data_IF_003056904461
#
_entry.id   IF_003056904461
#
_cell.length_a   1.000
_cell.length_b   1.000
_cell.length_c   1.000
_cell.angle_alpha   90.00
_cell.angle_beta   90.00
_cell.angle_gamma   90.00
#
_symmetry.space_group_name_H-M   'P 1'
#
loop_
_entity.id
_entity.type
_entity.pdbx_description
1 polymer ?
#
# COMPACT_ATOMS: atom_id res chain seq x y z
N UNK A 1 -12.34 -8.75 -8.10
CA UNK A 1 -11.48 -8.87 -9.56
C UNK A 1 -12.57 -9.62 -10.86
N UNK A 2 -12.74 -8.87 -11.56
CA UNK A 2 -13.67 -9.67 -12.51
C UNK A 2 -12.87 -10.68 -13.57
N UNK A 3 -12.85 -12.21 -13.27
CA UNK A 3 -11.86 -12.78 -14.19
C UNK A 3 -11.19 -12.76 -15.63
N UNK A 4 -12.18 -11.40 -15.98
CA UNK A 4 -12.07 -11.19 -17.67
C UNK A 4 -10.80 -10.62 -18.16
N UNK A 5 -10.12 -9.93 -17.13
CA UNK A 5 -8.89 -9.08 -17.44
C UNK A 5 -7.67 -10.05 -16.51
N UNK A 6 -7.45 -11.03 -16.04
CA UNK A 6 -6.12 -11.42 -15.41
C UNK A 6 -6.60 -13.42 -15.23
N UNK A 7 -5.40 -14.00 -15.52
CA UNK A 7 -5.95 -15.41 -14.70
C UNK A 7 -5.60 -15.36 -14.25
N UNK A 8 -6.52 -15.81 -12.84
CA UNK A 8 -5.68 -16.00 -11.32
C UNK A 8 -5.70 -17.76 -11.24
N UNK A 9 -4.98 -18.08 -10.45
CA UNK A 9 -5.20 -19.28 -9.86
C UNK A 9 -4.76 -18.60 -8.33
N UNK A 10 -6.00 -19.84 -7.71
CA UNK A 10 -5.42 -19.89 -6.17
C UNK A 10 -5.43 -21.06 -5.57
N UNK A 11 -4.38 -21.18 -4.65
CA UNK A 11 -3.99 -22.60 -3.76
C UNK A 11 -4.36 -22.72 -2.35
N UNK A 12 -5.55 -23.64 -3.00
CA UNK A 12 -6.02 -23.70 -1.04
C UNK A 12 -6.00 -24.82 -0.33
N UNK A 13 -5.28 -24.80 0.86
CA UNK A 13 -5.04 -26.59 1.67
C UNK A 13 -6.65 -27.27 2.25
N UNK A 14 -7.63 -26.36 2.56
CA UNK A 14 -8.92 -27.28 2.83
C UNK A 14 -9.47 -27.24 1.68
N UNK A 15 -10.11 -28.48 1.34
CA UNK A 15 -10.69 -29.22 0.59
C UNK A 15 -12.38 -28.45 0.51
N UNK A 16 -12.85 -28.12 1.70
CA UNK A 16 -14.29 -27.72 1.46
C UNK A 16 -14.24 -26.53 1.41
N UNK A 17 -13.18 -25.52 1.30
CA UNK A 17 -13.02 -24.20 1.19
C UNK A 17 -12.42 -24.20 -0.59
N UNK A 18 -11.59 -25.36 -0.81
CA UNK A 18 -11.58 -24.99 -2.55
C UNK A 18 -13.21 -25.58 -3.09
N UNK A 19 -14.16 -25.78 -2.77
CA UNK A 19 -15.40 -26.30 -2.84
C UNK A 19 -16.08 -25.18 -2.85
N UNK A 20 -15.96 -24.26 -1.89
CA UNK A 20 -16.94 -23.70 -1.76
C UNK A 20 -16.07 -22.33 -2.64
N UNK A 21 -15.34 -22.02 -3.20
CA UNK A 21 -14.22 -20.75 -4.12
C UNK A 21 -14.83 -21.29 -5.27
N UNK A 22 -14.67 -22.61 -5.92
CA UNK A 22 -14.89 -23.03 -6.97
C UNK A 22 -16.92 -23.37 -7.50
N UNK A 23 -17.18 -23.00 -6.48
CA UNK A 23 -19.03 -22.38 -6.45
C UNK A 23 -19.22 -21.14 -6.95
N UNK A 24 -18.73 -20.48 -6.13
CA UNK A 24 -18.99 -19.09 -5.60
C UNK A 24 -17.60 -17.90 -6.89
N UNK A 25 -17.02 -18.84 -7.51
CA UNK A 25 -15.93 -17.58 -8.04
C UNK A 25 -16.48 -17.84 -9.32
N UNK A 26 -15.89 -17.10 -10.22
CA UNK A 26 -16.24 -16.97 -11.94
C UNK A 26 -15.41 -18.17 -12.25
N UNK A 27 -15.87 -18.76 -13.39
CA UNK A 27 -14.85 -20.11 -14.06
C UNK A 27 -14.16 -19.82 -14.44
N UNK A 28 -13.63 -18.73 -14.44
CA UNK A 28 -12.14 -17.99 -14.87
C UNK A 28 -10.93 -18.54 -14.40
N UNK A 29 -11.15 -18.54 -12.64
CA UNK A 29 -10.26 -18.96 -11.67
C UNK A 29 -10.06 -20.07 -11.64
N UNK A 30 -9.05 -20.64 -11.29
CA UNK A 30 -8.68 -21.45 -11.27
C UNK A 30 -8.52 -22.12 -9.50
N UNK A 31 -9.40 -22.89 -9.02
CA UNK A 31 -8.83 -23.06 -7.48
C UNK A 31 -7.94 -24.71 -7.82
N UNK A 32 -6.90 -24.65 -6.79
CA UNK A 32 -6.27 -25.60 -6.66
C UNK A 32 -5.98 -25.94 -5.16
N UNK A 33 -6.20 -27.34 -4.67
CA UNK A 33 -5.91 -28.32 -3.46
C UNK A 33 -4.71 -28.22 -3.46
N UNK A 34 -4.12 -27.83 -2.49
CA UNK A 34 -3.05 -28.05 -2.40
C UNK A 34 -2.11 -27.21 -1.12
N UNK A 35 -1.22 -27.62 -0.96
CA UNK A 35 -0.10 -26.38 0.41
C UNK A 35 0.17 -25.62 -0.60
N UNK A 36 0.99 -24.30 -0.33
CA UNK A 36 1.49 -23.26 -0.52
C UNK A 36 3.15 -23.37 -0.53
N UNK A 37 3.16 -24.22 -0.15
CA UNK A 37 4.77 -24.21 0.44
C UNK A 37 5.42 -25.39 -0.50
N UNK A 38 4.39 -25.93 -1.38
CA UNK A 38 4.63 -27.50 -2.16
C UNK A 38 5.50 -26.80 -3.19
N UNK A 39 6.68 -26.52 -3.33
CA UNK A 39 8.00 -26.84 -4.84
C UNK A 39 7.47 -27.01 -6.08
N UNK A 40 6.85 -28.50 -5.99
CA UNK A 40 6.22 -29.04 -7.21
C UNK A 40 5.07 -28.74 -8.05
N UNK A 41 4.23 -28.43 -6.69
CA UNK A 41 3.22 -27.58 -7.15
C UNK A 41 3.33 -26.05 -7.94
N UNK A 42 4.12 -25.03 -7.67
CA UNK A 42 4.60 -24.35 -8.10
C UNK A 42 4.85 -24.45 -9.04
N UNK A 43 5.83 -25.55 -9.79
CA UNK A 43 6.99 -25.64 -10.74
C UNK A 43 5.55 -26.07 -11.93
N UNK A 44 4.48 -27.19 -11.56
CA UNK A 44 4.04 -27.87 -12.71
C UNK A 44 2.51 -26.52 -12.56
N UNK A 45 2.21 -25.92 -11.80
CA UNK A 45 1.24 -24.54 -11.87
C UNK A 45 1.90 -23.29 -12.35
N UNK A 46 3.43 -23.45 -12.99
CA UNK A 46 3.90 -22.45 -13.92
C UNK A 46 4.30 -20.73 -13.55
N UNK A 47 4.58 -20.88 -11.69
CA UNK A 47 4.57 -19.96 -10.81
C UNK A 47 5.55 -19.31 -11.69
N UNK A 48 7.11 -19.45 -12.38
CA UNK A 48 7.69 -18.91 -13.12
C UNK A 48 7.90 -17.89 -14.20
N UNK A 49 5.98 -18.20 -14.63
CA UNK A 49 5.34 -16.79 -15.45
C UNK A 49 4.19 -16.25 -14.53
N UNK A 50 4.19 -16.05 -13.69
CA UNK A 50 3.39 -15.56 -12.85
C UNK A 50 4.04 -13.96 -12.74
N UNK A 51 3.03 -12.65 -13.04
CA UNK A 51 3.36 -11.80 -12.86
C UNK A 51 3.30 -11.21 -11.93
N UNK A 52 2.28 -12.06 -10.63
CA UNK A 52 2.22 -11.74 -9.22
C UNK A 52 1.88 -12.67 -8.06
N UNK A 53 2.69 -12.95 -7.68
CA UNK A 53 2.19 -14.04 -6.32
C UNK A 53 1.59 -13.52 -5.10
N UNK A 54 0.63 -13.67 -4.54
CA UNK A 54 0.33 -13.34 -3.02
C UNK A 54 -0.28 -14.26 -2.58
N UNK A 55 0.56 -14.09 -1.08
CA UNK A 55 0.26 -15.04 -0.13
C UNK A 55 -0.36 -14.24 0.88
N UNK A 56 -1.70 -15.00 1.75
CA UNK A 56 -2.43 -14.46 2.46
C UNK A 56 -3.69 -15.23 3.34
N UNK A 57 -2.35 -16.33 4.05
CA UNK A 57 -2.85 -17.35 4.47
C UNK A 57 -2.81 -16.56 5.93
N UNK A 58 -3.70 -17.42 7.22
CA UNK A 58 -3.50 -16.99 8.63
C UNK A 58 -2.36 -17.32 8.78
N UNK A 59 -1.26 -17.85 8.61
CA UNK A 59 -0.08 -18.38 8.97
C UNK A 59 1.20 -17.35 8.57
N UNK A 60 1.89 -16.44 9.29
CA UNK A 60 2.95 -15.65 8.50
C UNK A 60 4.25 -16.28 7.98
N UNK A 61 4.60 -17.45 8.65
CA UNK A 61 5.90 -18.03 8.63
C UNK A 61 5.26 -18.73 7.21
N UNK A 62 4.07 -19.12 6.55
CA UNK A 62 4.21 -20.22 5.61
C UNK A 62 3.78 -18.99 4.74
N UNK A 63 3.38 -17.62 4.85
CA UNK A 63 3.15 -16.41 4.01
C UNK A 63 4.64 -16.03 3.35
N UNK A 64 5.48 -15.87 4.65
CA UNK A 64 6.66 -15.58 3.96
C UNK A 64 7.48 -16.57 3.50
N UNK A 65 7.55 -17.48 3.79
CA UNK A 65 8.15 -19.06 2.95
C UNK A 65 7.56 -19.22 1.61
N UNK A 66 6.41 -19.19 1.55
CA UNK A 66 5.75 -19.29 -0.17
C UNK A 66 5.77 -18.03 -1.00
N UNK A 67 6.26 -16.88 -0.75
CA UNK A 67 6.65 -15.76 -1.48
C UNK A 67 8.15 -15.85 -1.53
N UNK A 68 8.61 -16.52 -0.57
CA UNK A 68 10.55 -16.32 -0.89
C UNK A 68 10.63 -17.58 -2.13
N UNK A 69 9.85 -18.68 -2.08
CA UNK A 69 9.91 -19.61 -2.61
C UNK A 69 9.51 -19.50 -4.16
N UNK A 70 7.88 -18.59 -4.30
CA UNK A 70 7.66 -18.34 -5.13
C UNK A 70 8.80 -17.59 -6.46
N UNK A 71 9.37 -16.29 -5.23
CA UNK A 71 10.37 -15.75 -5.98
C UNK A 71 11.85 -16.05 -6.46
N UNK A 72 12.28 -17.64 -5.70
CA UNK A 72 13.36 -18.35 -5.98
C UNK A 72 12.82 -18.94 -7.48
N UNK A 73 11.15 -19.81 -7.48
CA UNK A 73 11.39 -20.12 -8.94
C UNK A 73 10.77 -19.54 -10.12
N UNK A 74 11.02 -17.88 -9.84
CA UNK A 74 10.94 -17.22 -11.06
C UNK A 74 9.61 -16.05 -10.92
N UNK A 75 8.77 -16.27 -9.89
CA UNK A 75 7.48 -15.33 -10.08
C UNK A 75 8.04 -13.59 -10.02
N UNK A 76 7.14 -12.73 -10.86
CA UNK A 76 8.53 -11.73 -11.68
C UNK A 76 7.77 -10.81 -9.52
N UNK A 77 6.96 -10.64 -9.50
CA UNK A 77 6.48 -9.98 -7.98
C UNK A 77 5.98 -10.85 -7.04
N UNK A 78 6.32 -10.68 -5.34
CA UNK A 78 5.68 -11.45 -4.47
C UNK A 78 5.39 -10.69 -3.15
N UNK A 79 3.92 -10.47 -2.96
CA UNK A 79 2.79 -9.89 -1.92
C UNK A 79 2.90 -11.15 -0.77
N UNK A 80 3.62 -10.47 0.82
CA UNK A 80 2.86 -10.97 2.00
C UNK A 80 1.68 -10.49 3.12
N UNK A 81 0.81 -11.31 3.13
CA UNK A 81 0.12 -10.32 4.12
C UNK A 81 0.89 -11.36 5.60
N UNK A 82 0.90 -9.84 6.74
CA UNK A 82 1.85 -10.25 7.64
C UNK A 82 1.16 -9.58 9.26
N UNK A 83 0.87 -10.26 10.17
CA UNK A 83 -0.25 -9.61 10.72
C UNK A 83 0.85 -9.18 12.32
N UNK A 84 1.81 -10.29 12.58
CA UNK A 84 2.97 -9.76 13.24
C UNK A 84 3.97 -9.06 12.45
N UNK A 85 3.97 -7.49 13.25
CA UNK A 85 5.05 -6.11 12.66
C UNK A 85 6.16 -6.83 12.78
N UNK A 86 6.75 -7.07 13.95
CA UNK A 86 7.88 -7.93 14.65
C UNK A 86 8.52 -8.62 13.20
N UNK A 87 7.86 -9.32 12.25
CA UNK A 87 7.64 -10.45 10.97
C UNK A 87 8.23 -9.14 9.65
N UNK A 88 7.75 -8.56 9.81
CA UNK A 88 8.07 -7.18 8.59
C UNK A 88 9.60 -7.04 8.75
N UNK A 89 9.86 -6.78 9.46
CA UNK A 89 11.34 -6.40 9.85
C UNK A 89 12.51 -7.72 9.10
N UNK A 90 12.25 -8.86 9.51
CA UNK A 90 12.45 -10.12 9.26
C UNK A 90 12.61 -9.65 7.17
N UNK A 91 11.64 -9.73 6.76
CA UNK A 91 11.25 -9.40 5.10
C UNK A 91 12.05 -8.29 4.47
N UNK A 92 12.19 -7.84 5.33
CA UNK A 92 12.73 -6.40 4.75
C UNK A 92 14.04 -6.70 4.32
N UNK A 93 14.28 -6.23 2.81
CA UNK A 93 16.00 -6.90 2.47
C UNK A 93 15.52 -8.04 1.86
N UNK A 94 14.80 -8.54 1.39
CA UNK A 94 14.35 -10.00 1.35
C UNK A 94 14.36 -9.79 -0.34
N UNK A 95 13.90 -10.84 -0.98
CA UNK A 95 13.03 -10.89 -2.53
C UNK A 95 11.65 -10.44 -2.43
N UNK A 96 11.07 -10.38 -1.32
CA UNK A 96 9.69 -10.41 -1.16
C UNK A 96 9.55 -8.87 -1.49
N UNK A 97 8.69 -8.34 -2.18
CA UNK A 97 8.38 -6.76 -3.03
C UNK A 97 7.70 -6.04 -1.95
N UNK A 98 6.68 -6.78 -1.53
CA UNK A 98 5.42 -6.13 -0.72
C UNK A 98 5.22 -7.12 0.87
N UNK A 99 5.22 -6.46 1.65
CA UNK A 99 4.68 -6.83 3.23
C UNK A 99 3.67 -6.36 4.24
N UNK A 100 2.44 -5.89 3.56
CA UNK A 100 1.36 -5.82 4.20
C UNK A 100 0.96 -6.27 5.41
N UNK A 101 0.90 -5.16 6.74
CA UNK A 101 0.20 -5.92 7.88
C UNK A 101 -0.94 -5.01 7.94
N UNK A 102 -2.59 -6.24 8.21
CA UNK A 102 -3.34 -5.37 8.20
C UNK A 102 -4.16 -4.67 9.01
N UNK A 103 -3.13 -4.88 10.55
CA UNK A 103 -3.14 -3.73 11.76
C UNK A 103 -2.49 -2.32 11.09
N UNK A 104 -1.16 -2.62 10.56
CA UNK A 104 -0.95 -1.34 10.27
C UNK A 104 -2.29 -0.58 8.90
N UNK A 105 -2.55 -1.07 8.18
CA UNK A 105 -3.21 -0.41 7.01
C UNK A 105 -4.85 0.16 8.59
N UNK A 106 -5.41 -0.70 9.00
CA UNK A 106 -6.28 -0.41 10.25
C UNK A 106 -5.83 0.65 10.97
N UNK A 107 -4.82 0.90 11.37
CA UNK A 107 -4.86 1.99 12.70
C UNK A 107 -4.12 2.89 11.70
N UNK A 108 -3.71 3.36 10.28
CA UNK A 108 -3.29 4.14 9.32
C UNK A 108 -5.07 4.78 9.11
N UNK A 109 -5.62 4.37 8.85
CA UNK A 109 -7.50 4.17 8.67
C UNK A 109 -7.92 4.96 9.79
N UNK A 110 -8.07 4.73 10.99
CA UNK A 110 -8.76 5.22 12.18
C UNK A 110 -7.92 6.69 12.70
N UNK A 111 -6.58 6.70 12.18
CA UNK A 111 -5.90 7.75 12.37
C UNK A 111 -6.17 9.05 11.49
N UNK A 112 -6.89 8.81 10.33
CA UNK A 112 -7.36 9.45 9.51
C UNK A 112 -8.44 10.12 9.92
N UNK A 113 -9.52 9.37 10.47
CA UNK A 113 -10.52 9.72 10.87
C UNK A 113 -10.58 10.94 12.25
N UNK A 114 -9.63 9.96 12.72
CA UNK A 114 -9.02 10.93 14.70
C UNK A 114 -8.66 12.22 14.23
N UNK A 115 -7.56 12.32 13.21
CA UNK A 115 -7.10 14.03 13.29
C UNK A 115 -7.96 14.90 12.82
N UNK A 116 -7.93 16.07 13.36
CA UNK A 116 -8.78 17.46 13.05
C UNK A 116 -8.00 17.92 11.72
N UNK A 117 -8.93 18.14 10.50
CA UNK A 117 -8.75 18.72 9.71
C UNK A 117 -9.10 17.32 8.41
N UNK A 118 -9.23 18.60 7.15
CA UNK A 118 -9.47 17.44 5.98
C UNK A 118 -8.55 16.37 5.36
N UNK A 119 -8.41 15.56 6.23
CA UNK A 119 -6.86 14.17 5.70
C UNK A 119 -7.93 13.42 4.70
N UNK A 120 -7.06 13.46 3.38
CA UNK A 120 -7.45 12.93 2.42
C UNK A 120 -7.09 11.26 2.35
N UNK A 121 -6.38 11.02 3.07
CA UNK A 121 -4.95 10.21 3.24
C UNK A 121 -4.14 10.21 4.39
N UNK A 122 -3.45 9.26 4.60
CA UNK A 122 -1.91 8.89 5.85
C UNK A 122 -1.60 8.22 5.38
N UNK A 123 -0.11 7.57 4.64
CA UNK A 123 0.51 6.67 4.98
C UNK A 123 1.99 6.46 5.64
N UNK A 124 1.90 5.68 6.58
CA UNK A 124 3.92 5.52 7.90
C UNK A 124 4.77 4.87 6.58
N UNK A 125 6.10 5.65 6.72
CA UNK A 125 7.33 5.24 5.71
C UNK A 125 8.39 4.67 6.78
N UNK A 126 9.04 3.63 6.06
CA UNK A 126 9.83 2.98 7.07
C UNK A 126 9.63 2.64 8.52
N UNK A 127 8.56 1.94 9.01
CA UNK A 127 8.50 2.19 10.54
C UNK A 127 7.87 3.08 11.53
N UNK A 128 7.18 3.88 10.86
CA UNK A 128 7.29 5.53 11.75
C UNK A 128 7.96 6.14 11.86
N UNK A 129 9.40 6.07 10.70
CA UNK A 129 10.41 7.01 10.96
C UNK A 129 9.79 8.17 10.32
N UNK A 130 8.44 7.83 9.12
CA UNK A 130 8.68 8.92 8.51
C UNK A 130 6.89 8.83 8.27
N UNK A 131 5.76 10.00 8.29
CA UNK A 131 4.53 10.04 8.06
C UNK A 131 4.39 10.85 6.26
N UNK A 132 3.43 10.24 5.63
CA UNK A 132 3.09 11.04 4.60
C UNK A 132 1.97 11.39 4.75
N UNK A 133 0.75 12.24 4.55
CA UNK A 133 -0.01 13.11 4.94
C UNK A 133 -0.64 13.75 3.57
N UNK A 134 -1.69 13.50 3.13
CA UNK A 134 -2.17 14.71 1.96
C UNK A 134 -3.46 14.88 2.88
N UNK A 135 -3.61 16.31 3.11
CA UNK A 135 -5.04 17.04 3.63
C UNK A 135 -5.15 18.26 2.86
N UNK A 136 -6.34 18.31 2.57
CA UNK A 136 -7.29 19.57 1.93
C UNK A 136 -7.01 20.93 2.22
N UNK A 137 -6.12 21.83 1.65
CA UNK A 137 -5.81 23.16 2.11
C UNK A 137 -7.41 24.17 1.70
N UNK A 138 -7.88 24.65 3.18
CA UNK A 138 -8.80 25.57 3.12
C UNK A 138 -8.57 27.13 3.74
N UNK A 139 -9.13 27.98 3.53
CA UNK A 139 -9.56 29.47 3.61
C UNK A 139 -9.24 30.75 2.40
N UNK A 140 -8.82 31.61 3.30
CA UNK A 140 -8.38 32.64 1.99
C UNK A 140 -6.89 33.27 2.16
N UNK A 141 -6.27 33.85 1.43
CA UNK A 141 -5.15 34.44 1.77
C UNK A 141 -4.87 35.55 2.69
N UNK A 142 -6.10 36.12 3.37
CA UNK A 142 -6.37 36.88 4.20
C UNK A 142 -6.17 36.32 6.34
N UNK A 143 -6.95 34.67 5.97
CA UNK A 143 -7.47 33.83 7.44
C UNK A 143 -6.32 32.73 7.23
N UNK A 144 -5.83 32.53 5.94
CA UNK A 144 -4.78 31.31 6.20
C UNK A 144 -3.13 31.48 5.87
N UNK A 145 -2.49 30.60 6.52
CA UNK A 145 -1.09 31.03 6.44
C UNK A 145 -0.17 30.21 5.47
N UNK A 146 -0.90 29.57 4.40
CA UNK A 146 -0.64 28.26 3.47
C UNK A 146 -1.49 29.11 1.94
N UNK A 147 -2.52 29.35 2.08
CA UNK A 147 -3.59 29.51 1.06
C UNK A 147 -2.67 31.34 0.13
N UNK A 148 -2.81 31.21 -0.82
CA UNK A 148 -2.16 32.66 -1.62
C UNK A 148 -0.53 32.68 -1.67
N UNK A 149 0.38 31.33 -1.03
CA UNK A 149 1.45 31.76 -0.90
C UNK A 149 2.30 30.17 -1.55
N UNK A 150 3.30 30.68 -1.86
CA UNK A 150 3.85 29.46 -2.65
C UNK A 150 4.96 28.70 -1.57
N UNK A 151 5.19 27.50 -2.13
CA UNK A 151 5.85 26.02 -0.90
C UNK A 151 6.99 27.27 -0.36
N UNK A 152 8.03 27.88 -0.44
CA UNK A 152 9.22 28.29 -0.06
C UNK A 152 8.58 29.26 0.99
N UNK A 153 7.40 30.27 0.92
CA UNK A 153 6.90 31.02 2.23
C UNK A 153 6.09 30.12 2.99
N UNK A 154 5.97 29.42 3.11
CA UNK A 154 5.28 28.72 4.03
C UNK A 154 5.86 28.17 5.44
N UNK A 155 5.75 28.43 5.95
CA UNK A 155 6.09 28.31 7.19
C UNK A 155 5.76 26.44 8.19
N UNK A 156 6.92 25.98 7.66
CA UNK A 156 6.59 24.14 8.54
C UNK A 156 7.67 23.89 9.45
N UNK A 157 6.58 23.24 10.52
CA UNK A 157 6.74 22.96 11.31
C UNK A 157 8.67 21.73 11.29
N UNK A 158 9.40 22.05 11.91
CA UNK A 158 10.63 21.09 12.00
C UNK A 158 10.20 19.56 11.86
N UNK A 159 11.27 19.32 10.87
CA UNK A 159 10.88 17.74 10.25
C UNK A 159 9.37 17.49 9.91
N UNK A 160 9.03 18.55 8.92
CA UNK A 160 8.06 18.13 7.88
C UNK A 160 8.25 18.93 6.95
N UNK A 161 7.93 18.29 5.60
CA UNK A 161 8.17 18.74 3.96
C UNK A 161 7.28 18.84 3.02
N UNK A 162 6.36 19.91 2.29
CA UNK A 162 5.02 19.53 1.53
C UNK A 162 6.27 19.11 0.00
N UNK A 163 5.96 18.10 -0.26
CA UNK A 163 6.20 16.97 -1.49
C UNK A 163 6.05 17.54 -2.59
N UNK A 164 4.04 17.42 -2.74
CA UNK A 164 3.60 18.02 -4.06
C UNK A 164 2.01 18.37 -3.83
N UNK A 165 1.55 19.16 -4.75
CA UNK A 165 0.29 19.71 -4.57
C UNK A 165 -0.76 18.84 -5.99
N UNK A 166 -1.72 18.22 -5.49
CA UNK A 166 -2.41 17.81 -6.43
C UNK A 166 -3.65 18.92 -7.06
N UNK A 167 -3.93 19.60 -8.20
CA UNK A 167 -4.84 19.72 -8.46
C UNK A 167 -5.67 19.77 -10.33
N UNK A 168 -7.00 19.50 -10.11
CA UNK A 168 -7.97 19.81 -11.01
C UNK A 168 -7.59 20.44 -11.95
N UNK A 169 -6.67 20.61 -13.02
CA UNK A 169 -6.63 21.46 -14.31
C UNK A 169 -7.89 21.12 -15.58
N UNK A 170 -8.88 22.06 -15.75
CA UNK A 170 -9.88 21.14 -16.57
C UNK A 170 -10.40 20.11 -16.75
N UNK A 171 -10.66 19.54 -15.27
CA UNK A 171 -11.12 18.49 -15.55
C UNK A 171 -10.13 17.13 -15.20
N UNK A 172 -8.92 17.44 -15.23
CA UNK A 172 -7.51 16.26 -14.92
C UNK A 172 -7.14 16.59 -13.93
N UNK A 173 -6.93 15.77 -13.21
CA UNK A 173 -5.92 15.87 -11.53
C UNK A 173 -4.53 15.82 -12.41
N UNK A 174 -3.60 16.82 -12.22
CA UNK A 174 -1.96 17.05 -12.42
C UNK A 174 -1.82 17.37 -10.52
N UNK A 175 -0.33 17.39 -11.02
CA UNK A 175 0.57 16.82 -9.46
C UNK A 175 1.57 17.44 -9.69
N UNK A 176 1.84 18.80 -9.20
CA UNK A 176 2.73 19.73 -9.16
C UNK A 176 3.61 19.34 -8.31
N UNK A 177 5.22 19.43 -8.38
CA UNK A 177 5.99 19.12 -7.03
C UNK A 177 5.90 20.43 -6.47
N UNK A 178 6.55 20.18 -5.22
CA UNK A 178 6.88 21.68 -4.48
C UNK A 178 7.19 22.65 -5.06
N UNK A 179 8.10 22.40 -5.61
CA UNK A 179 9.02 23.92 -6.20
C UNK A 179 8.54 24.17 -7.52
N UNK A 180 7.64 23.91 -8.10
CA UNK A 180 7.01 23.92 -9.32
C UNK A 180 5.38 25.01 -8.99
N UNK A 181 5.25 25.10 -7.82
CA UNK A 181 3.69 25.40 -7.38
C UNK A 181 4.04 27.15 -7.05
N UNK A 182 2.73 27.41 -7.98
CA UNK A 182 2.86 28.92 -8.14
C UNK A 182 2.54 29.51 -6.37
N UNK A 183 1.64 29.25 -6.38
CA UNK A 183 0.86 29.49 -5.10
C UNK A 183 -0.26 28.14 -4.71
N UNK A 184 -0.27 27.75 -3.29
CA UNK A 184 -1.19 27.09 -2.62
C UNK A 184 -3.11 27.38 -2.72
N UNK A 185 -3.82 26.84 -3.61
CA UNK A 185 -5.14 27.71 -3.24
C UNK A 185 -6.38 26.96 -2.76
N UNK A 186 -7.52 27.74 -2.32
CA UNK A 186 -8.09 27.08 -1.61
C UNK A 186 -9.04 25.38 -2.28
N UNK A 187 -8.87 24.59 -1.32
CA UNK A 187 -9.21 23.18 -1.77
C UNK A 187 -8.63 22.67 -2.74
N UNK A 188 -6.89 22.43 -2.32
CA UNK A 188 -5.66 22.13 -3.21
C UNK A 188 -5.75 21.03 -1.93
N UNK A 189 -5.88 19.46 -2.52
CA UNK A 189 -4.87 18.75 -1.65
C UNK A 189 -3.46 18.73 -1.72
N UNK A 190 -2.95 18.70 -0.67
CA UNK A 190 -0.96 19.33 -0.54
C UNK A 190 -0.66 17.70 0.17
N UNK A 191 0.45 17.18 -0.38
CA UNK A 191 1.20 15.81 -0.15
C UNK A 191 1.91 16.47 0.62
N UNK A 192 2.58 15.99 2.08
CA UNK A 192 3.34 16.74 2.72
C UNK A 192 4.24 15.26 4.02
N UNK A 193 5.12 15.37 4.04
CA UNK A 193 6.16 14.69 5.20
C UNK A 193 5.99 15.20 6.56
N UNK A 194 5.89 14.04 6.94
CA UNK A 194 6.46 14.20 8.81
C UNK A 194 7.46 13.32 9.59
N UNK A 195 9.11 13.72 9.85
CA UNK A 195 9.11 13.01 10.60
C UNK A 195 8.85 12.70 11.75
N UNK A 196 8.65 11.49 12.07
CA UNK A 196 7.72 11.22 13.47
C UNK A 196 9.59 10.79 14.14
N UNK A 197 10.08 11.61 15.30
CA UNK A 197 11.38 10.99 15.67
C UNK A 197 10.95 10.12 16.80
N UNK A 198 11.72 9.22 16.85
CA UNK A 198 11.68 7.66 17.95
C UNK A 198 11.55 8.28 19.38
N UNK A 199 10.39 8.16 19.38
CA UNK A 199 10.39 8.46 21.25
C UNK A 199 11.06 7.28 22.38
N UNK A 200 12.43 8.03 22.73
CA UNK A 200 13.18 7.12 23.62
C UNK A 200 12.57 6.81 24.66
#
# INVERSE_FOLDING_TARGET
VSGDAYNVKIIESDLSRCQFLSQNLSSSVLVLHGDMTDESLFVDEGIANTDLFVAVSNDDEDNIMSCLLAKKLGAHRAITLINRTDYIDLVEGTSIDIAFSPTEATLSDLLRHIRQGDVLSAHTLRRGGAEVMEIVAHGSAKNSKVIGRTVDKIAMPQGTAIGCILRTVSGVQEVFMANEVPEVLDGDPVSYTHLTLPTN
#
